data_IF_447566053811
#
_entry.id   IF_447566053811
#
_cell.length_a   1.000
_cell.length_b   1.000
_cell.length_c   1.000
_cell.angle_alpha   90.00
_cell.angle_beta   90.00
_cell.angle_gamma   90.00
#
_symmetry.space_group_name_H-M   'P 1'
#
loop_
_entity.id
_entity.type
_entity.pdbx_description
1 polymer ?
#
# COMPACT_ATOMS: atom_id res chain seq x y z
N UNK A 1 75.50 -26.21 -22.91
CA UNK A 1 74.13 -26.65 -22.18
C UNK A 1 73.02 -26.54 -23.54
N UNK A 2 72.75 -27.85 -23.52
CA UNK A 2 71.75 -28.54 -24.78
C UNK A 2 70.90 -26.80 -25.41
N UNK A 3 70.58 -26.44 -26.31
CA UNK A 3 69.53 -25.99 -27.14
C UNK A 3 68.41 -27.16 -27.46
N UNK A 4 67.49 -26.57 -27.70
CA UNK A 4 65.90 -27.69 -27.90
C UNK A 4 65.24 -27.26 -29.22
N UNK A 5 65.78 -28.05 -30.17
CA UNK A 5 65.12 -27.89 -31.37
C UNK A 5 63.27 -28.17 -31.62
N UNK A 6 62.67 -27.31 -32.03
CA UNK A 6 61.14 -27.28 -31.91
C UNK A 6 61.03 -27.84 -33.62
N UNK A 7 60.76 -28.96 -33.81
CA UNK A 7 60.68 -29.68 -35.14
C UNK A 7 59.36 -28.74 -35.59
N UNK A 8 59.36 -28.29 -36.38
CA UNK A 8 57.96 -27.77 -37.90
C UNK A 8 57.56 -29.27 -38.45
N UNK A 9 56.24 -29.40 -38.47
CA UNK A 9 55.67 -30.35 -39.24
C UNK A 9 55.33 -29.56 -40.60
N UNK A 10 55.50 -30.21 -41.85
CA UNK A 10 54.81 -29.69 -42.84
C UNK A 10 53.73 -29.85 -42.79
N UNK A 11 53.04 -29.02 -43.11
CA UNK A 11 51.49 -28.78 -43.20
C UNK A 11 51.28 -29.27 -45.00
N UNK A 12 51.26 -30.24 -45.41
CA UNK A 12 50.49 -30.67 -46.71
C UNK A 12 50.11 -32.10 -46.67
N UNK A 13 48.38 -32.17 -46.33
CA UNK A 13 47.91 -33.62 -46.83
C UNK A 13 47.72 -33.42 -48.37
N UNK A 14 47.64 -33.96 -49.40
CA UNK A 14 47.18 -34.28 -50.71
C UNK A 14 46.07 -34.76 -50.63
N UNK A 15 45.19 -34.76 -51.62
CA UNK A 15 44.07 -35.99 -51.45
C UNK A 15 44.46 -37.13 -52.00
N UNK A 16 43.52 -38.17 -51.39
CA UNK A 16 43.36 -39.77 -51.40
C UNK A 16 44.26 -40.20 -50.40
N UNK A 17 44.01 -39.68 -48.91
CA UNK A 17 43.78 -40.98 -47.75
C UNK A 17 43.04 -40.63 -46.96
N UNK A 18 42.16 -41.34 -47.57
CA UNK A 18 40.84 -41.99 -46.68
C UNK A 18 41.24 -43.07 -45.37
N UNK A 19 42.14 -43.90 -45.45
CA UNK A 19 42.33 -44.85 -44.44
C UNK A 19 43.22 -45.43 -43.83
N UNK A 20 44.36 -44.01 -42.90
CA UNK A 20 45.48 -44.09 -42.03
C UNK A 20 45.49 -42.74 -41.73
N UNK A 21 44.70 -42.61 -40.55
CA UNK A 21 44.89 -42.02 -38.97
C UNK A 21 43.44 -41.69 -38.69
N UNK A 22 43.01 -42.67 -37.54
CA UNK A 22 42.42 -42.93 -36.71
C UNK A 22 43.30 -42.07 -36.13
N UNK A 23 43.00 -40.41 -35.67
CA UNK A 23 43.40 -39.49 -34.76
C UNK A 23 42.42 -39.77 -33.36
N UNK A 24 42.99 -41.27 -32.75
CA UNK A 24 42.87 -40.94 -30.80
C UNK A 24 42.88 -39.50 -30.30
N UNK A 25 41.97 -38.49 -30.36
CA UNK A 25 41.27 -37.49 -29.65
C UNK A 25 40.58 -36.24 -30.66
N UNK A 26 39.69 -37.33 -31.03
CA UNK A 26 38.38 -36.39 -31.08
C UNK A 26 37.53 -36.66 -29.38
N UNK A 27 37.81 -35.53 -28.47
CA UNK A 27 37.32 -35.58 -27.29
C UNK A 27 35.82 -36.12 -27.24
N UNK A 28 35.31 -36.86 -26.54
CA UNK A 28 33.93 -37.19 -26.80
C UNK A 28 33.35 -36.51 -25.34
N UNK A 29 34.29 -35.77 -25.07
CA UNK A 29 34.12 -34.55 -24.54
C UNK A 29 33.20 -33.39 -24.50
N UNK A 30 33.54 -32.93 -25.93
CA UNK A 30 32.75 -31.99 -26.74
C UNK A 30 31.86 -32.62 -27.40
N UNK A 31 31.41 -33.35 -27.69
CA UNK A 31 29.39 -34.19 -28.16
C UNK A 31 28.52 -33.96 -27.04
N UNK A 32 29.40 -34.46 -25.90
CA UNK A 32 28.17 -34.01 -24.57
C UNK A 32 28.05 -33.04 -23.84
N UNK A 33 28.64 -32.00 -23.93
CA UNK A 33 29.15 -30.30 -24.03
C UNK A 33 28.16 -29.91 -24.47
N UNK A 34 27.53 -30.07 -25.66
CA UNK A 34 26.36 -29.47 -26.77
C UNK A 34 24.83 -29.74 -26.40
N UNK A 35 24.74 -30.67 -25.85
CA UNK A 35 24.00 -31.18 -25.43
C UNK A 35 23.05 -30.85 -24.09
N UNK A 36 24.04 -30.55 -23.07
CA UNK A 36 22.97 -30.63 -21.56
C UNK A 36 23.49 -28.82 -21.12
N UNK A 37 23.89 -28.06 -22.27
CA UNK A 37 23.68 -26.56 -22.41
C UNK A 37 22.67 -26.18 -22.50
N UNK A 38 21.69 -27.05 -23.32
CA UNK A 38 20.00 -26.58 -23.60
C UNK A 38 19.04 -26.59 -22.81
N UNK A 39 19.46 -27.60 -21.76
CA UNK A 39 18.56 -28.14 -21.10
C UNK A 39 18.43 -27.21 -19.33
N UNK A 40 19.67 -26.41 -19.03
CA UNK A 40 20.28 -25.89 -17.43
C UNK A 40 19.84 -24.92 -18.39
N UNK A 41 19.60 -24.02 -19.16
CA UNK A 41 18.95 -22.36 -19.49
C UNK A 41 17.48 -22.68 -19.00
N UNK A 42 17.08 -23.70 -19.42
CA UNK A 42 15.28 -23.66 -19.21
C UNK A 42 15.10 -23.20 -17.65
N UNK A 43 15.48 -23.55 -16.63
CA UNK A 43 15.15 -23.55 -15.24
C UNK A 43 15.50 -22.57 -14.51
N UNK A 44 16.17 -21.56 -15.43
CA UNK A 44 16.74 -20.37 -14.52
C UNK A 44 15.37 -19.34 -15.16
N UNK A 45 14.64 -19.70 -16.11
CA UNK A 45 13.82 -18.29 -16.47
C UNK A 45 12.06 -17.90 -15.68
N UNK A 46 11.88 -19.07 -14.94
CA UNK A 46 10.84 -18.94 -14.31
C UNK A 46 10.84 -18.53 -12.94
N UNK A 47 12.09 -18.37 -12.00
CA UNK A 47 12.36 -17.87 -10.81
C UNK A 47 12.41 -16.21 -10.47
N UNK A 48 12.19 -15.97 -11.40
CA UNK A 48 12.44 -13.93 -11.59
C UNK A 48 10.89 -13.73 -11.70
N UNK A 49 9.72 -14.79 -11.37
CA UNK A 49 8.50 -13.89 -11.57
C UNK A 49 7.41 -13.61 -10.38
N UNK A 50 8.08 -13.55 -9.35
CA UNK A 50 7.28 -13.74 -7.87
C UNK A 50 7.73 -12.24 -7.52
N UNK A 51 7.93 -11.34 -7.81
CA UNK A 51 8.18 -9.69 -7.26
C UNK A 51 7.12 -8.58 -8.38
N UNK A 52 5.99 -8.89 -7.43
CA UNK A 52 4.65 -8.19 -8.13
C UNK A 52 3.62 -8.28 -7.30
N UNK A 53 3.72 -8.44 -5.81
CA UNK A 53 2.89 -8.04 -4.86
C UNK A 53 3.17 -6.56 -4.73
N UNK A 54 1.68 -5.73 -5.74
CA UNK A 54 1.60 -4.51 -5.54
C UNK A 54 1.70 -3.88 -3.41
N UNK A 55 2.38 -2.98 -3.51
CA UNK A 55 2.31 -3.23 -1.89
C UNK A 55 1.10 -2.33 -1.43
N UNK A 56 0.60 -3.47 -0.79
CA UNK A 56 -0.61 -2.73 0.43
C UNK A 56 -0.26 -1.76 1.05
N UNK A 57 -0.83 -0.63 0.36
CA UNK A 57 -0.68 0.93 1.44
C UNK A 57 -1.56 -0.30 2.76
N UNK A 58 -1.55 0.72 3.95
CA UNK A 58 -1.58 0.35 5.24
C UNK A 58 -2.34 1.94 5.86
N UNK A 59 -3.88 2.03 6.21
CA UNK A 59 -4.44 2.73 7.19
C UNK A 59 -3.47 2.64 8.81
N UNK A 60 -2.82 3.59 9.40
CA UNK A 60 -2.07 3.38 11.03
C UNK A 60 -2.49 4.12 11.35
N UNK A 61 -2.88 3.90 12.84
CA UNK A 61 -3.15 5.07 13.93
C UNK A 61 -1.26 5.19 14.68
N UNK A 62 -1.09 6.24 14.62
CA UNK A 62 -0.04 6.65 15.25
C UNK A 62 -0.11 7.34 16.69
N UNK A 63 0.58 6.67 17.59
CA UNK A 63 0.86 7.65 18.88
C UNK A 63 2.21 7.77 19.20
N UNK A 64 2.40 8.97 19.65
CA UNK A 64 3.02 9.80 19.84
C UNK A 64 3.83 9.87 21.58
N UNK A 65 3.79 8.67 22.43
CA UNK A 65 3.47 8.64 23.40
C UNK A 65 2.90 9.52 24.66
N UNK A 66 2.22 10.41 23.86
CA UNK A 66 1.24 11.43 24.79
C UNK A 66 -0.27 11.29 24.18
N UNK A 67 -0.48 10.29 22.78
CA UNK A 67 -1.76 9.36 22.74
C UNK A 67 -2.20 8.51 24.05
N UNK A 68 -3.51 8.79 24.27
CA UNK A 68 -4.27 8.14 25.28
C UNK A 68 -5.54 6.97 25.01
N UNK A 69 -4.94 6.18 25.00
CA UNK A 69 -6.01 4.75 24.81
C UNK A 69 -7.19 5.21 25.63
N UNK A 70 -8.47 4.75 24.90
CA UNK A 70 -9.84 5.42 25.50
C UNK A 70 -10.63 4.83 24.44
N UNK A 71 -11.67 4.61 24.86
CA UNK A 71 -13.53 4.12 24.45
C UNK A 71 -13.78 5.18 23.96
N UNK A 72 -14.73 5.17 23.00
CA UNK A 72 -16.05 5.85 22.83
C UNK A 72 -17.32 4.25 22.76
N UNK A 73 -18.72 5.15 22.73
CA UNK A 73 -19.29 3.94 23.18
C UNK A 73 -21.09 5.17 23.21
N UNK A 74 -21.51 3.98 23.23
CA UNK A 74 -23.10 4.25 22.91
C UNK A 74 -23.26 4.85 24.23
N UNK A 75 -23.47 6.26 24.37
CA UNK A 75 -24.28 7.48 25.60
C UNK A 75 -25.71 7.02 25.11
N UNK A 76 -26.22 7.29 26.24
CA UNK A 76 -28.09 6.15 26.31
C UNK A 76 -28.94 6.84 25.43
N UNK A 77 -28.41 8.17 24.83
CA UNK A 77 -29.40 8.57 23.80
C UNK A 77 -28.56 9.21 22.83
N UNK A 78 -29.41 8.85 21.45
CA UNK A 78 -28.53 9.72 19.94
C UNK A 78 -27.41 9.65 19.65
N UNK A 79 -26.70 8.82 19.94
CA UNK A 79 -25.15 8.17 19.49
C UNK A 79 -25.03 8.26 17.93
N UNK A 80 -24.35 8.77 17.33
CA UNK A 80 -24.27 7.77 15.86
C UNK A 80 -23.36 6.37 15.54
N UNK A 81 -22.96 6.35 17.24
CA UNK A 81 -22.35 4.90 17.38
C UNK A 81 -22.93 3.74 18.44
N UNK A 82 -23.81 3.32 18.17
CA UNK A 82 -25.46 3.19 19.02
C UNK A 82 -24.73 1.33 19.29
N UNK A 83 -23.62 0.71 19.20
CA UNK A 83 -23.43 -1.29 19.15
C UNK A 83 -22.94 -1.38 20.14
N UNK A 84 -21.76 -0.30 20.40
CA UNK A 84 -20.55 -1.23 21.12
C UNK A 84 -19.65 -0.22 21.78
N UNK A 85 -18.81 -0.30 22.49
CA UNK A 85 -17.87 0.47 23.15
C UNK A 85 -16.69 0.07 22.55
N UNK A 86 -15.95 0.87 21.33
CA UNK A 86 -15.08 0.68 20.70
C UNK A 86 -13.60 1.20 20.54
N UNK A 87 -12.45 0.72 20.43
CA UNK A 87 -11.24 0.53 21.38
C UNK A 87 -10.76 1.57 20.64
N UNK A 88 -10.05 2.98 20.94
CA UNK A 88 -8.96 3.10 20.22
C UNK A 88 -8.18 4.62 21.11
N UNK A 89 -7.86 5.79 20.78
CA UNK A 89 -6.74 6.52 21.02
C UNK A 89 -7.44 7.64 21.23
N UNK A 90 -6.95 8.83 22.32
CA UNK A 90 -7.46 10.08 21.72
C UNK A 90 -6.05 10.44 21.38
N UNK A 91 -5.34 12.01 21.07
CA UNK A 91 -4.35 12.66 20.86
C UNK A 91 -3.91 11.43 19.50
N UNK A 92 -4.47 10.69 18.92
CA UNK A 92 -4.31 9.83 17.90
C UNK A 92 -3.62 10.63 16.34
N UNK A 93 -2.93 9.99 15.59
CA UNK A 93 -2.66 11.13 14.07
C UNK A 93 -2.84 10.03 12.97
N UNK A 94 -3.69 10.07 12.08
CA UNK A 94 -3.98 9.02 11.10
C UNK A 94 -3.11 8.95 9.85
N UNK A 95 -1.32 7.95 10.08
CA UNK A 95 -0.84 7.89 8.33
C UNK A 95 -1.25 6.65 7.60
N UNK A 96 -1.18 7.08 6.56
CA UNK A 96 -1.07 5.93 5.12
C UNK A 96 -0.41 5.49 4.66
N UNK A 97 -0.22 4.60 4.16
CA UNK A 97 0.78 4.70 2.65
C UNK A 97 0.20 5.50 1.62
N UNK A 98 1.12 5.33 0.31
CA UNK A 98 0.78 5.74 -0.80
C UNK A 98 -0.62 5.14 -1.36
N UNK A 99 -1.62 5.63 -2.10
CA UNK A 99 -2.69 5.33 -2.01
C UNK A 99 -3.97 6.05 -2.24
N UNK A 100 -5.43 5.76 -2.29
CA UNK A 100 -6.74 6.50 -2.76
C UNK A 100 -7.00 6.47 -1.43
N UNK A 101 -7.72 7.30 -1.07
CA UNK A 101 -8.70 7.29 0.58
C UNK A 101 -9.82 7.09 -0.33
N UNK A 102 -10.94 6.84 0.82
CA UNK A 102 -12.12 7.04 0.58
C UNK A 102 -12.45 6.71 2.00
N UNK A 103 -13.07 8.45 2.29
CA UNK A 103 -13.87 8.99 3.25
C UNK A 103 -15.60 9.12 3.27
N UNK A 104 -16.07 8.11 3.89
CA UNK A 104 -17.56 7.88 4.42
C UNK A 104 -18.02 9.26 5.71
N UNK A 105 -19.18 9.33 5.44
CA UNK A 105 -19.90 9.98 6.24
C UNK A 105 -20.53 9.13 7.18
N UNK A 106 -20.88 8.88 8.30
CA UNK A 106 -21.48 7.51 9.12
C UNK A 106 -22.63 8.62 10.09
N UNK A 107 -22.09 9.86 10.12
CA UNK A 107 -23.51 10.65 10.87
C UNK A 107 -22.83 11.69 12.06
N UNK A 108 -24.03 12.64 12.31
CA UNK A 108 -23.48 12.89 13.96
C UNK A 108 -24.36 13.26 14.71
N UNK A 109 -24.41 13.93 15.99
CA UNK A 109 -25.19 14.48 16.90
C UNK A 109 -25.46 15.96 16.55
N UNK A 110 -24.06 17.02 15.85
CA UNK A 110 -23.81 18.13 16.32
C UNK A 110 -24.55 19.19 15.72
N UNK A 111 -25.18 20.20 16.21
CA UNK A 111 -25.74 21.48 15.89
C UNK A 111 -24.97 22.32 15.12
N UNK A 112 -23.26 22.60 15.06
CA UNK A 112 -22.31 22.99 14.87
C UNK A 112 -22.38 22.66 12.77
N UNK A 113 -22.00 23.02 12.30
CA UNK A 113 -21.36 22.89 11.07
C UNK A 113 -19.92 22.48 10.87
N UNK A 114 -19.52 20.92 11.11
CA UNK A 114 -18.32 20.82 11.68
C UNK A 114 -18.08 19.93 9.54
N UNK A 115 -16.96 20.52 9.17
CA UNK A 115 -16.42 20.18 7.91
C UNK A 115 -15.17 19.82 8.07
N UNK A 116 -15.11 18.42 7.90
CA UNK A 116 -13.70 17.62 7.21
C UNK A 116 -13.50 17.88 5.81
N UNK A 117 -11.94 18.45 5.69
CA UNK A 117 -10.98 18.68 4.43
C UNK A 117 -9.76 17.55 4.48
N UNK A 118 -9.71 17.54 3.33
CA UNK A 118 -8.64 16.67 2.59
C UNK A 118 -8.58 17.22 1.21
N UNK A 119 -6.97 17.60 1.11
CA UNK A 119 -6.71 17.41 -0.78
C UNK A 119 -7.57 18.10 -1.28
N UNK A 120 -8.41 19.28 -1.08
CA UNK A 120 -9.33 19.89 -1.72
C UNK A 120 -10.97 19.23 -1.39
N UNK A 121 -10.65 18.17 -1.27
CA UNK A 121 -12.06 17.53 -0.82
C UNK A 121 -12.75 17.93 0.43
N UNK A 122 -13.82 17.99 0.80
CA UNK A 122 -14.54 18.27 1.80
C UNK A 122 -16.03 17.26 2.27
N UNK A 123 -16.22 17.12 3.70
CA UNK A 123 -17.11 16.18 3.83
C UNK A 123 -17.95 17.22 5.01
N UNK A 124 -19.20 17.43 5.32
CA UNK A 124 -19.49 17.87 6.51
C UNK A 124 -20.70 17.36 7.12
N UNK A 125 -21.41 17.73 8.24
CA UNK A 125 -22.72 17.38 9.32
C UNK A 125 -23.72 17.55 8.09
N UNK A 126 -23.66 18.49 7.38
CA UNK A 126 -24.80 18.72 6.71
C UNK A 126 -24.82 17.72 4.76
N UNK A 127 -23.87 16.85 5.46
CA UNK A 127 -23.95 15.54 4.50
C UNK A 127 -24.80 14.64 4.33
N UNK A 128 -25.44 13.87 3.93
CA UNK A 128 -26.08 12.63 3.91
C UNK A 128 -25.88 11.48 4.55
N UNK A 129 -26.15 10.44 5.17
CA UNK A 129 -25.08 9.26 6.04
C UNK A 129 -25.10 8.43 4.90
N UNK A 130 -23.77 8.58 4.83
CA UNK A 130 -23.13 7.34 3.35
C UNK A 130 -22.49 8.24 2.12
N UNK A 131 -22.79 9.60 2.25
CA UNK A 131 -21.78 10.04 1.17
C UNK A 131 -20.72 9.87 1.45
N UNK A 132 -19.94 9.54 -0.06
CA UNK A 132 -18.09 9.58 0.17
C UNK A 132 -17.40 10.75 -0.40
N UNK A 133 -16.30 11.00 0.04
CA UNK A 133 -15.49 11.46 -1.45
C UNK A 133 -13.74 10.43 -0.82
N UNK A 134 -12.96 10.88 -2.33
CA UNK A 134 -12.28 10.03 -2.38
C UNK A 134 -11.14 11.22 -3.04
N UNK A 135 -10.17 10.98 -1.90
CA UNK A 135 -9.15 11.44 -1.84
C UNK A 135 -7.58 10.83 -2.44
N UNK A 136 -7.19 11.07 -3.71
CA UNK A 136 -6.73 10.78 -4.82
C UNK A 136 -4.78 11.27 -3.98
N UNK A 137 -4.38 10.43 -4.11
CA UNK A 137 -2.79 10.79 -4.56
C UNK A 137 -2.58 10.78 -2.64
N UNK A 138 -3.25 9.93 -1.89
CA UNK A 138 -2.88 10.25 -0.14
C UNK A 138 -0.87 9.97 -0.51
N UNK A 139 -0.51 10.48 0.67
CA UNK A 139 1.14 10.88 0.43
C UNK A 139 1.47 9.40 1.92
N UNK A 140 2.40 8.61 1.52
CA UNK A 140 2.56 8.36 2.21
C UNK A 140 3.22 8.86 3.73
N UNK A 141 2.59 8.58 5.05
CA UNK A 141 3.21 9.33 6.00
C UNK A 141 1.89 9.67 6.75
N UNK A 142 2.07 10.83 7.34
CA UNK A 142 0.73 11.38 8.30
C UNK A 142 -0.12 12.18 7.16
N UNK A 143 -1.10 11.91 7.63
CA UNK A 143 -2.19 12.36 6.42
C UNK A 143 -2.57 14.13 7.09
N UNK A 144 -3.04 14.68 5.80
CA UNK A 144 -2.85 16.07 5.80
C UNK A 144 -4.05 16.38 5.28
N UNK A 145 -4.98 16.54 7.30
CA UNK A 145 -6.53 16.70 6.87
C UNK A 145 -6.70 17.56 8.01
N UNK A 146 -7.59 18.52 7.92
CA UNK A 146 -8.55 19.30 9.11
C UNK A 146 -9.63 19.16 8.91
N UNK A 147 -9.93 19.86 10.27
CA UNK A 147 -11.66 19.63 10.56
C UNK A 147 -11.89 21.04 11.15
N UNK A 148 -12.83 21.84 10.40
CA UNK A 148 -13.20 22.92 10.61
C UNK A 148 -14.49 22.52 11.33
N UNK A 149 -14.83 23.24 12.71
CA UNK A 149 -15.97 23.66 13.22
C UNK A 149 -16.57 25.06 13.17
N UNK A 150 -17.96 25.13 12.58
CA UNK A 150 -18.44 26.03 12.36
C UNK A 150 -18.01 26.94 11.50
N UNK A 151 -17.65 26.93 10.50
CA UNK A 151 -16.98 27.70 9.64
C UNK A 151 -15.98 28.78 10.05
N UNK A 152 -15.27 27.94 10.80
CA UNK A 152 -13.89 28.96 11.52
C UNK A 152 -13.87 29.26 13.35
N UNK A 153 -15.12 28.57 13.83
CA UNK A 153 -14.91 29.10 15.26
C UNK A 153 -14.02 28.51 15.96
N UNK A 154 -13.24 26.70 15.33
CA UNK A 154 -12.31 26.60 15.91
C UNK A 154 -11.74 25.53 15.02
N UNK A 155 -11.03 24.92 15.05
CA UNK A 155 -10.60 23.58 13.78
C UNK A 155 -9.40 22.77 14.94
N UNK A 156 -9.27 21.18 14.35
CA UNK A 156 -8.19 20.42 15.32
C UNK A 156 -8.00 19.90 13.89
N UNK A 157 -6.48 19.39 13.26
CA UNK A 157 -6.00 19.09 12.45
C UNK A 157 -4.81 17.83 12.83
N UNK A 158 -4.99 16.67 11.92
CA UNK A 158 -4.27 15.68 11.85
C UNK A 158 -2.59 16.11 12.61
N UNK A 159 -2.12 15.74 13.50
CA UNK A 159 -0.34 15.79 14.33
C UNK A 159 -0.66 17.34 14.69
N UNK A 160 -1.97 17.86 15.28
CA UNK A 160 -2.32 18.57 16.16
C UNK A 160 -3.70 18.28 17.11
N UNK A 161 -3.61 16.74 17.40
CA UNK A 161 -5.06 16.65 17.87
C UNK A 161 -5.04 17.34 19.42
N UNK A 162 -6.08 17.44 19.69
CA UNK A 162 -5.86 18.32 21.38
C UNK A 162 -6.29 17.02 22.26
N UNK A 163 -6.32 17.36 23.58
CA UNK A 163 -6.10 16.64 24.97
C UNK A 163 -7.72 16.56 25.08
N UNK A 164 -8.43 15.63 24.93
CA UNK A 164 -10.13 14.85 25.36
C UNK A 164 -10.43 15.66 26.51
N UNK A 165 -9.63 15.91 27.50
CA UNK A 165 -10.08 16.66 28.52
C UNK A 165 -10.25 17.66 28.57
N UNK A 166 -10.23 18.52 27.34
CA UNK A 166 -10.13 19.87 27.63
C UNK A 166 -11.60 20.62 26.85
N UNK A 167 -12.29 21.00 27.92
CA UNK A 167 -13.77 21.43 27.63
C UNK A 167 -13.62 23.06 26.87
N UNK A 168 -13.96 23.11 25.66
CA UNK A 168 -14.21 24.05 24.81
C UNK A 168 -13.17 24.20 23.47
N UNK A 169 -12.41 22.92 23.56
CA UNK A 169 -11.31 23.02 22.92
C UNK A 169 -11.90 21.54 21.65
N UNK A 170 -11.39 21.60 20.30
CA UNK A 170 -12.07 20.67 19.05
C UNK A 170 -10.66 19.46 19.64
N UNK A 171 -11.76 18.41 19.53
CA UNK A 171 -10.79 16.91 19.32
C UNK A 171 -11.13 15.73 18.82
N UNK A 172 -10.74 14.99 18.18
CA UNK A 172 -10.73 14.04 17.91
C UNK A 172 -10.24 12.51 18.05
N UNK A 173 -11.31 11.83 18.48
CA UNK A 173 -10.82 10.16 18.37
C UNK A 173 -10.60 9.15 17.37
N UNK A 174 -9.48 8.35 17.47
CA UNK A 174 -9.18 7.19 16.41
C UNK A 174 -9.56 6.31 16.68
N UNK A 175 -9.86 4.94 16.23
CA UNK A 175 -9.97 3.52 16.44
C UNK A 175 -10.24 2.75 15.15
N UNK A 176 -9.29 1.29 15.02
CA UNK A 176 -10.05 0.57 14.11
C UNK A 176 -11.64 0.05 13.66
N UNK A 177 -12.42 0.40 13.08
CA UNK A 177 -13.19 -0.30 12.46
C UNK A 177 -13.29 -1.77 13.07
N UNK A 178 -14.34 -2.23 14.05
CA UNK A 178 -14.31 -3.73 14.00
C UNK A 178 -15.78 -4.41 13.21
N UNK A 179 -16.58 -3.14 12.75
CA UNK A 179 -17.41 -3.89 11.71
C UNK A 179 -17.24 -3.34 10.11
N UNK A 180 -16.52 -2.52 9.73
CA UNK A 180 -16.09 -1.91 8.17
C UNK A 180 -15.00 -2.16 8.05
N UNK A 181 -13.81 -1.87 7.04
CA UNK A 181 -12.19 -2.43 6.71
C UNK A 181 -11.74 -0.90 6.83
N UNK A 182 -11.13 -0.18 7.86
CA UNK A 182 -10.91 1.32 8.03
C UNK A 182 -10.49 1.39 9.32
N UNK A 183 -10.44 2.89 9.38
CA UNK A 183 -9.88 3.83 10.49
C UNK A 183 -11.60 4.67 10.77
N UNK A 184 -12.16 4.44 12.13
CA UNK A 184 -13.33 5.71 12.82
C UNK A 184 -12.43 6.51 13.15
N UNK A 185 -13.18 7.57 12.65
CA UNK A 185 -12.71 9.37 13.29
C UNK A 185 -13.83 9.77 14.08
N UNK A 186 -13.87 10.11 15.16
CA UNK A 186 -15.21 10.18 15.73
C UNK A 186 -14.92 11.82 16.54
N UNK A 187 -15.17 13.33 16.19
CA UNK A 187 -15.38 14.34 16.67
C UNK A 187 -15.96 14.85 17.97
N UNK A 188 -15.00 15.32 18.73
CA UNK A 188 -15.64 16.35 19.60
C UNK A 188 -15.62 17.63 18.88
N UNK A 189 -16.57 18.77 19.11
CA UNK A 189 -16.15 20.04 18.35
C UNK A 189 -16.18 20.86 19.20
N UNK A 190 -16.06 20.79 20.89
CA UNK A 190 -15.76 21.38 22.09
C UNK A 190 -16.66 22.57 22.50
N UNK A 191 -18.08 21.64 22.08
CA UNK A 191 -19.32 21.97 23.17
C UNK A 191 -19.70 22.46 24.23
N UNK A 192 -20.82 23.73 24.66
CA UNK A 192 -20.54 24.66 26.46
C UNK A 192 -20.92 23.21 27.40
N UNK A 193 -21.12 22.20 26.87
CA UNK A 193 -21.77 20.96 27.73
C UNK A 193 -20.49 19.98 28.36
N UNK A 194 -20.38 19.28 29.10
CA UNK A 194 -19.39 18.69 29.45
C UNK A 194 -20.11 17.60 29.68
N UNK A 195 -21.02 17.02 29.42
CA UNK A 195 -21.52 15.93 29.35
C UNK A 195 -21.88 15.62 27.99
N UNK A 196 -21.44 16.68 26.43
CA UNK A 196 -21.02 16.38 25.27
C UNK A 196 -19.86 15.58 24.55
N UNK A 197 -18.91 14.98 25.84
CA UNK A 197 -17.76 14.23 25.12
C UNK A 197 -17.90 13.02 24.76
N UNK A 198 -18.75 13.04 23.91
CA UNK A 198 -19.23 11.35 23.19
C UNK A 198 -18.73 11.27 22.09
N UNK A 199 -18.00 12.31 21.55
CA UNK A 199 -17.40 12.50 20.69
C UNK A 199 -18.20 11.90 19.03
N UNK A 200 -19.32 12.06 19.28
CA UNK A 200 -20.37 11.81 17.87
C UNK A 200 -20.54 13.00 17.10
N UNK A 201 -20.24 13.65 17.44
CA UNK A 201 -20.58 15.52 16.56
C UNK A 201 -20.03 15.20 15.46
N UNK A 202 -19.33 14.54 14.98
CA UNK A 202 -19.06 14.14 13.32
C UNK A 202 -18.16 12.61 13.50
N UNK A 203 -18.51 11.74 12.74
CA UNK A 203 -17.89 10.31 12.78
C UNK A 203 -18.18 10.14 11.09
N UNK A 204 -16.73 9.71 10.53
CA UNK A 204 -15.98 9.50 9.35
C UNK A 204 -15.61 8.00 9.76
N UNK A 205 -15.86 7.73 8.41
CA UNK A 205 -15.00 6.03 7.99
C UNK A 205 -13.89 6.49 6.96
N UNK A 206 -12.87 6.17 7.39
CA UNK A 206 -11.68 6.47 6.50
C UNK A 206 -11.26 4.63 6.18
N UNK A 207 -10.89 4.88 4.72
CA UNK A 207 -11.24 3.36 4.61
C UNK A 207 -9.75 3.41 3.11
N UNK A 208 -8.82 2.90 3.24
CA UNK A 208 -7.94 2.99 2.06
C UNK A 208 -8.76 1.94 0.70
N UNK A 209 -8.34 2.19 -0.32
CA UNK A 209 -9.08 1.93 -1.79
C UNK A 209 -7.80 1.25 -2.03
N UNK A 210 -7.79 -0.15 -2.18
CA UNK A 210 -6.67 -1.32 -2.77
C UNK A 210 -6.37 -0.44 -4.12
N UNK A 211 -5.22 -0.13 -5.03
CA UNK A 211 -5.26 -0.29 -5.88
C UNK A 211 -5.24 -1.29 -6.80
N UNK A 212 -5.62 -1.23 -8.19
CA UNK A 212 -6.42 -2.95 -8.99
C UNK A 212 -4.72 -3.52 -8.93
N UNK A 213 -4.33 -4.17 -8.39
CA UNK A 213 -3.30 -5.23 -8.65
C UNK A 213 -3.45 -5.88 -10.60
N UNK A 214 -4.61 -5.83 -10.65
CA UNK A 214 -5.16 -5.77 -12.44
C UNK A 214 -4.18 -4.91 -13.32
N UNK A 215 -3.96 -3.57 -12.82
CA UNK A 215 -2.77 -3.12 -13.94
C UNK A 215 -1.49 -3.78 -13.72
N UNK A 216 -0.88 -3.81 -12.58
CA UNK A 216 0.34 -4.56 -12.15
C UNK A 216 0.01 -6.09 -13.66
N UNK A 217 -0.99 -6.83 -13.26
CA UNK A 217 -1.58 -8.03 -13.42
C UNK A 217 -1.67 -7.85 -15.71
N UNK A 218 -2.25 -7.07 -15.80
CA UNK A 218 -2.33 -6.95 -17.40
C UNK A 218 -0.91 -6.05 -17.87
N UNK A 219 -0.17 -5.32 -17.51
CA UNK A 219 1.22 -5.06 -17.49
C UNK A 219 2.38 -6.15 -17.82
N UNK A 220 2.14 -7.43 -16.79
CA UNK A 220 2.97 -8.68 -16.84
C UNK A 220 2.48 -9.38 -17.67
N UNK A 221 0.85 -9.54 -18.37
CA UNK A 221 0.01 -10.47 -18.72
C UNK A 221 0.46 -10.02 -20.27
N UNK A 222 0.95 -8.14 -20.76
CA UNK A 222 1.21 -8.13 -21.72
C UNK A 222 2.91 -8.59 -21.99
N UNK A 223 3.53 -8.51 -21.48
CA UNK A 223 4.75 -8.55 -21.17
C UNK A 223 5.16 -10.41 -21.71
N UNK A 224 4.38 -10.88 -20.93
CA UNK A 224 4.09 -12.81 -21.18
C UNK A 224 4.05 -12.80 -21.79
N UNK A 225 3.02 -12.10 -23.04
CA UNK A 225 2.17 -12.57 -24.12
C UNK A 225 2.93 -12.11 -25.52
N UNK A 226 3.68 -11.00 -25.17
CA UNK A 226 4.71 -10.03 -26.16
C UNK A 226 6.16 -11.48 -25.83
N UNK A 227 6.37 -11.81 -25.03
CA UNK A 227 7.64 -12.42 -25.17
C UNK A 227 7.55 -13.73 -25.62
N UNK A 228 5.81 -14.69 -25.57
CA UNK A 228 5.58 -15.60 -26.21
C UNK A 228 5.25 -15.56 -27.39
N UNK A 229 4.54 -14.38 -28.15
CA UNK A 229 4.72 -13.89 -29.37
C UNK A 229 5.74 -13.90 -30.25
N UNK A 230 6.89 -13.50 -29.68
CA UNK A 230 8.35 -13.50 -30.58
C UNK A 230 8.50 -14.60 -30.45
N UNK A 231 8.46 -15.57 -29.76
CA UNK A 231 9.21 -17.01 -29.92
C UNK A 231 8.62 -18.03 -30.77
N UNK A 232 7.51 -17.37 -31.83
CA UNK A 232 6.61 -17.97 -32.48
C UNK A 232 7.05 -17.65 -33.33
N UNK A 233 7.93 -16.87 -33.85
CA UNK A 233 8.40 -16.55 -35.19
C UNK A 233 9.80 -16.86 -35.35
N UNK A 234 10.77 -17.33 -34.75
CA UNK A 234 11.84 -17.97 -34.86
C UNK A 234 11.17 -19.36 -34.69
#
# INVERSE_FOLDING_TARGET
MKSKDFKSWPFKCSGNQWSCTCSRRASITELIGGITMKKSLLAMTLALGMTGAGSASALMIETDGTSVAGQIGPVTLNSVLTSTNFDGFYKGNLSSGVGMLKVEFLGKEAGYVNTFEMDGQSLSTESTVGDTIYVNNAVAGLLNFIIQINSGAGSVANGSNNNHTSAGTPDFWLGYDPLGNGVLLALDDGGANPDDDNHDDLVLRITEVPEPSTLALIGLGLVGAGVAARRRKV
#
